data_IF_929355506290
#
_entry.id   IF_929355506290
#
_cell.length_a   1.000
_cell.length_b   1.000
_cell.length_c   1.000
_cell.angle_alpha   90.00
_cell.angle_beta   90.00
_cell.angle_gamma   90.00
#
_symmetry.space_group_name_H-M   'P 1'
#
loop_
_entity.id
_entity.type
_entity.pdbx_description
1 polymer ?
#
# COMPACT_ATOMS: atom_id res chain seq x y z
N UNK A 1 -36.50 16.09 31.16
CA UNK A 1 -35.48 15.11 30.63
C UNK A 1 -35.67 15.19 28.67
N UNK A 2 -33.98 15.19 28.32
CA UNK A 2 -33.58 16.08 27.22
C UNK A 2 -34.15 16.08 25.84
N UNK A 3 -33.97 16.69 24.92
CA UNK A 3 -34.27 17.06 23.81
C UNK A 3 -33.19 16.35 23.02
N UNK A 4 -33.63 15.24 21.97
CA UNK A 4 -32.18 14.53 21.09
C UNK A 4 -31.58 15.30 20.51
N UNK A 5 -30.42 15.42 20.55
CA UNK A 5 -29.25 16.15 19.79
C UNK A 5 -28.96 15.16 19.22
N UNK A 6 -29.15 15.96 17.81
CA UNK A 6 -28.69 15.74 16.35
C UNK A 6 -26.96 16.11 16.11
N UNK A 7 -26.52 14.78 16.41
CA UNK A 7 -25.24 14.56 15.92
C UNK A 7 -24.73 14.62 14.28
N UNK A 8 -24.22 16.39 13.89
CA UNK A 8 -23.90 16.51 12.59
C UNK A 8 -22.57 15.98 12.64
N UNK A 9 -22.70 15.21 11.50
CA UNK A 9 -21.73 14.36 10.91
C UNK A 9 -20.62 15.22 10.44
N UNK A 10 -19.19 15.16 10.67
CA UNK A 10 -18.54 16.19 10.20
C UNK A 10 -18.18 15.41 8.65
N UNK A 11 -18.39 15.83 7.73
CA UNK A 11 -18.24 15.27 6.41
C UNK A 11 -16.75 15.50 6.29
N UNK A 12 -15.89 14.01 6.29
CA UNK A 12 -14.38 14.26 6.48
C UNK A 12 -14.09 14.87 4.82
N UNK A 13 -13.45 15.60 4.42
CA UNK A 13 -13.21 16.22 3.29
C UNK A 13 -12.48 15.03 2.59
N UNK A 14 -12.89 14.36 1.63
CA UNK A 14 -11.55 13.28 0.77
C UNK A 14 -10.45 13.81 0.49
N UNK A 15 -9.35 13.80 0.78
CA UNK A 15 -7.89 14.00 -0.17
C UNK A 15 -8.75 13.98 -1.47
N UNK A 16 -8.76 15.45 -1.98
CA UNK A 16 -8.84 15.24 -3.88
C UNK A 16 -7.23 14.96 -3.98
N UNK A 17 -7.45 13.68 -4.38
CA UNK A 17 -6.09 13.14 -5.52
C UNK A 17 -5.94 14.33 -6.91
N UNK A 18 -4.49 14.70 -6.41
CA UNK A 18 -4.05 15.65 -7.78
C UNK A 18 -4.10 14.73 -8.74
N UNK A 19 -4.64 15.93 -9.70
CA UNK A 19 -4.80 14.76 -11.09
C UNK A 19 -3.85 15.95 -12.06
N UNK A 20 -2.42 15.30 -13.01
CA UNK A 20 -2.47 13.89 -13.22
C UNK A 20 -1.64 13.34 -11.92
N UNK A 21 -2.02 11.86 -11.92
CA UNK A 21 -1.05 11.06 -10.77
C UNK A 21 0.57 11.39 -11.14
N UNK A 22 1.39 11.49 -10.47
CA UNK A 22 2.70 11.79 -10.20
C UNK A 22 2.94 10.46 -10.74
N UNK A 23 3.85 9.94 -11.83
CA UNK A 23 4.71 9.15 -12.30
C UNK A 23 6.06 8.78 -11.18
N UNK A 24 6.51 7.45 -11.19
CA UNK A 24 7.43 6.87 -10.33
C UNK A 24 8.83 7.86 -10.62
N UNK A 25 9.13 8.03 -9.51
CA UNK A 25 10.46 8.88 -9.46
C UNK A 25 11.86 8.48 -10.88
N UNK A 26 12.38 8.89 -11.91
CA UNK A 26 13.10 8.52 -12.30
C UNK A 26 14.37 7.69 -11.46
N UNK A 27 14.63 8.04 -9.96
CA UNK A 27 15.64 7.46 -9.62
C UNK A 27 15.02 5.68 -8.96
N UNK A 28 13.92 5.85 -9.01
CA UNK A 28 12.59 4.71 -8.39
C UNK A 28 12.39 3.63 -9.57
N UNK A 29 12.64 4.61 -10.72
CA UNK A 29 12.44 3.57 -11.92
C UNK A 29 14.04 2.77 -12.18
N UNK A 30 14.77 3.69 -12.20
CA UNK A 30 15.96 2.96 -12.63
C UNK A 30 16.78 2.45 -11.52
N UNK A 31 16.42 2.16 -10.45
CA UNK A 31 16.82 1.02 -9.42
C UNK A 31 15.81 -0.17 -9.74
N UNK A 32 15.12 -0.05 -9.82
CA UNK A 32 13.77 -0.74 -10.16
C UNK A 32 14.10 -1.78 -11.13
N UNK A 33 14.27 -1.82 -12.71
CA UNK A 33 14.90 -1.82 -13.81
C UNK A 33 16.38 -2.36 -14.00
N UNK A 34 17.31 -1.51 -13.74
CA UNK A 34 18.54 -1.65 -14.00
C UNK A 34 19.44 -2.69 -13.02
N UNK A 35 19.16 -2.03 -11.45
CA UNK A 35 19.86 -3.03 -9.98
C UNK A 35 18.94 -3.64 -9.99
N UNK A 36 17.43 -3.85 -9.76
CA UNK A 36 16.88 -5.48 -9.40
C UNK A 36 16.37 -5.77 -10.37
N UNK A 37 16.84 -5.79 -11.86
CA UNK A 37 16.22 -6.56 -12.79
C UNK A 37 14.59 -6.55 -13.17
N UNK A 38 14.35 -5.87 -12.78
CA UNK A 38 12.36 -5.35 -11.96
C UNK A 38 12.05 -5.32 -13.88
N UNK A 39 10.40 -5.82 -13.65
CA UNK A 39 9.72 -5.56 -15.25
C UNK A 39 8.13 -5.41 -14.71
N UNK A 40 7.24 -4.89 -15.57
CA UNK A 40 5.75 -5.04 -15.06
C UNK A 40 5.42 -3.94 -14.03
N UNK A 41 5.94 -2.88 -14.57
CA UNK A 41 5.62 -1.65 -13.12
C UNK A 41 4.10 -1.15 -13.32
N UNK A 42 3.45 -1.65 -12.34
CA UNK A 42 1.85 -1.82 -12.06
C UNK A 42 1.77 -0.40 -11.31
N UNK A 43 1.07 0.69 -10.93
CA UNK A 43 0.13 1.28 -9.56
C UNK A 43 -0.71 0.58 -9.27
N UNK A 44 -0.49 0.33 -7.98
CA UNK A 44 -1.79 -0.26 -7.29
C UNK A 44 -2.84 0.00 -6.41
N UNK A 45 -1.78 1.50 -5.96
CA UNK A 45 -2.88 2.70 -4.80
C UNK A 45 -1.88 3.82 -5.05
N UNK A 46 -2.71 4.93 -4.92
CA UNK A 46 -2.81 6.26 -4.34
C UNK A 46 -3.16 6.77 -3.06
N UNK A 47 -2.74 6.66 -2.07
CA UNK A 47 -3.48 6.90 -0.87
C UNK A 47 -2.73 7.98 -0.14
N UNK A 48 -3.44 8.88 0.81
CA UNK A 48 -2.95 9.24 2.06
C UNK A 48 -2.93 8.24 2.98
N UNK A 49 -2.27 8.34 3.56
CA UNK A 49 -1.42 7.51 4.92
C UNK A 49 -2.84 7.88 6.29
N UNK A 50 -3.40 7.02 6.67
CA UNK A 50 -4.57 7.02 7.68
C UNK A 50 -3.71 7.11 9.02
N UNK A 51 -4.24 7.16 10.18
CA UNK A 51 -3.69 6.94 11.63
C UNK A 51 -3.97 5.47 12.29
N UNK A 52 -4.87 4.76 11.40
CA UNK A 52 -4.83 3.46 11.52
C UNK A 52 -3.37 2.61 10.39
N UNK A 53 -2.94 3.28 9.72
CA UNK A 53 -1.82 2.62 9.06
C UNK A 53 -0.02 2.52 9.78
N UNK A 54 -0.32 4.25 10.20
CA UNK A 54 0.86 4.71 11.32
C UNK A 54 0.92 4.44 12.43
N UNK A 55 -0.24 3.40 12.95
CA UNK A 55 -0.51 2.69 14.56
C UNK A 55 0.53 2.15 14.70
N UNK A 56 1.47 2.24 15.71
CA UNK A 56 2.05 0.94 15.92
C UNK A 56 2.03 -0.26 16.90
N UNK A 57 0.79 -0.08 17.28
CA UNK A 57 -0.32 -1.54 18.36
C UNK A 57 -0.69 -1.84 16.66
N UNK A 58 -1.10 -1.55 15.43
CA UNK A 58 -1.66 -2.04 14.74
C UNK A 58 -1.19 -2.44 13.37
N UNK A 59 -0.06 -1.79 13.28
CA UNK A 59 1.21 -2.31 12.28
C UNK A 59 0.62 -2.90 11.27
N UNK A 60 -0.04 -1.77 10.14
CA UNK A 60 -0.34 -1.97 8.75
C UNK A 60 -0.46 -1.21 7.85
N UNK A 61 -0.14 -1.46 6.67
CA UNK A 61 0.00 -0.74 5.62
C UNK A 61 -1.40 -1.10 5.04
N UNK A 62 -2.80 -0.71 5.09
CA UNK A 62 -4.51 -0.90 4.75
C UNK A 62 -4.17 -0.77 2.83
N UNK A 63 -4.98 -1.27 2.08
CA UNK A 63 -4.95 -1.07 0.69
C UNK A 63 -6.60 -1.22 0.60
N UNK A 64 -7.60 -0.70 0.40
CA UNK A 64 -8.85 -1.46 0.42
C UNK A 64 -8.99 -1.34 -1.18
N UNK A 65 -9.75 -2.75 -1.30
CA UNK A 65 -10.12 -3.29 -2.77
C UNK A 65 -10.59 -2.29 -3.72
N UNK A 66 -11.56 -1.24 -3.06
CA UNK A 66 -11.86 -0.34 -3.48
C UNK A 66 -11.61 0.76 -3.98
N UNK A 67 -10.12 1.35 -3.70
CA UNK A 67 -9.13 2.07 -4.23
C UNK A 67 -8.05 1.47 -4.79
N UNK A 68 -7.59 0.07 -4.95
CA UNK A 68 -6.93 -0.44 -6.10
C UNK A 68 -7.15 -0.06 -7.32
N UNK A 69 -5.97 0.11 -8.55
CA UNK A 69 -6.43 1.04 -9.40
C UNK A 69 -6.73 -0.46 -10.37
N UNK A 70 -5.94 -1.51 -10.30
CA UNK A 70 -6.31 -2.73 -11.00
C UNK A 70 -5.91 -3.79 -10.12
N UNK A 71 -6.14 -4.98 -10.29
CA UNK A 71 -5.75 -6.58 -9.55
C UNK A 71 -4.81 -6.96 -10.09
N UNK A 72 -4.88 -6.69 -11.76
CA UNK A 72 -3.93 -7.46 -12.31
C UNK A 72 -2.80 -7.22 -12.38
N UNK A 73 -2.32 -6.67 -10.85
CA UNK A 73 -0.78 -6.77 -10.76
C UNK A 73 -0.24 -8.37 -9.70
N UNK A 74 -1.05 -9.30 -9.32
CA UNK A 74 -0.98 -10.50 -8.90
C UNK A 74 -1.40 -11.68 -10.28
N UNK A 75 -0.54 -12.35 -10.41
CA UNK A 75 -0.88 -13.82 -10.49
C UNK A 75 -1.85 -14.77 -10.44
N UNK A 76 -2.44 -15.73 -11.23
CA UNK A 76 -3.65 -16.26 -10.81
C UNK A 76 -3.18 -16.99 -9.92
N UNK A 77 -1.81 -17.50 -9.51
CA UNK A 77 -1.54 -18.14 -8.11
C UNK A 77 -1.42 -17.75 -6.74
N UNK A 78 -0.70 -16.52 -7.27
CA UNK A 78 -0.61 -15.77 -6.34
C UNK A 78 -1.90 -14.67 -5.30
N UNK A 79 -2.83 -14.54 -6.38
CA UNK A 79 -4.44 -14.46 -5.76
C UNK A 79 -5.17 -15.38 -5.26
N UNK A 80 -4.68 -16.89 -5.94
CA UNK A 80 -5.42 -17.56 -5.04
C UNK A 80 -4.42 -18.16 -3.98
N UNK A 81 -2.92 -17.84 -3.94
CA UNK A 81 -2.63 -17.91 -2.41
C UNK A 81 -3.20 -17.04 -1.36
N UNK A 82 -3.19 -16.10 -2.08
CA UNK A 82 -4.00 -14.87 -1.31
C UNK A 82 -5.67 -15.10 -0.79
N UNK A 83 -6.28 -15.49 -1.45
CA UNK A 83 -7.88 -16.26 -1.23
C UNK A 83 -7.77 -17.00 -0.21
N UNK A 84 -6.93 -18.35 -0.57
CA UNK A 84 -6.71 -18.91 0.82
C UNK A 84 -6.54 -18.87 2.03
N UNK A 85 -6.31 -17.23 1.93
CA UNK A 85 -5.42 -16.42 3.12
C UNK A 85 -3.94 -17.25 4.01
N UNK A 86 -3.06 -17.49 2.45
CA UNK A 86 -2.01 -17.61 3.03
C UNK A 86 -1.37 -16.47 2.98
N UNK A 87 -0.57 -16.07 3.91
CA UNK A 87 0.51 -14.54 3.98
C UNK A 87 1.65 -14.75 3.07
N UNK A 88 2.41 -13.93 2.25
CA UNK A 88 3.14 -14.02 1.30
C UNK A 88 4.01 -13.03 1.88
N UNK A 89 5.62 -13.87 1.84
CA UNK A 89 6.83 -12.74 1.92
C UNK A 89 7.09 -12.15 0.79
N UNK A 90 7.15 -10.80 0.44
CA UNK A 90 6.95 -10.38 -0.85
C UNK A 90 8.39 -8.76 -0.24
N UNK A 91 9.19 -8.97 -1.43
CA UNK A 91 9.73 -7.75 -1.29
C UNK A 91 9.54 -6.43 -1.41
N UNK A 92 9.72 -5.26 -0.77
CA UNK A 92 9.61 -4.02 -0.78
C UNK A 92 10.50 -2.98 -0.72
N UNK A 93 11.01 -2.33 -1.79
CA UNK A 93 11.68 -0.99 -1.93
C UNK A 93 10.75 0.29 -1.21
N UNK A 94 11.54 0.79 -0.27
CA UNK A 94 11.17 1.82 0.73
C UNK A 94 11.07 2.93 0.03
N UNK A 95 10.69 4.27 1.06
CA UNK A 95 10.81 4.99 -0.03
C UNK A 95 12.65 5.57 -0.04
N UNK A 96 13.17 5.39 0.90
CA UNK A 96 15.05 5.24 0.85
C UNK A 96 15.06 4.92 -0.01
N UNK A 97 15.07 4.01 -0.82
CA UNK A 97 15.51 3.35 -2.07
C UNK A 97 16.17 2.08 -1.30
N UNK A 98 15.67 1.84 0.18
CA UNK A 98 16.37 0.30 0.85
C UNK A 98 15.11 -0.77 0.43
N UNK A 99 15.75 -1.94 0.36
CA UNK A 99 14.69 -2.83 0.45
C UNK A 99 15.05 -4.17 1.34
N UNK A 100 13.47 -4.27 1.62
CA UNK A 100 13.15 -4.91 2.87
C UNK A 100 12.20 -6.14 2.58
N UNK A 101 12.32 -7.22 3.42
CA UNK A 101 11.28 -8.53 2.84
C UNK A 101 9.78 -8.00 3.93
N UNK A 102 8.69 -8.10 3.22
CA UNK A 102 7.29 -7.45 3.91
C UNK A 102 6.21 -8.83 3.71
N UNK A 103 5.55 -9.09 4.52
CA UNK A 103 3.76 -9.89 4.61
C UNK A 103 3.50 -8.89 3.83
N UNK A 104 2.70 -9.62 2.95
CA UNK A 104 1.44 -9.29 1.52
C UNK A 104 0.59 -10.13 2.14
N UNK A 105 -0.49 -9.75 2.33
CA UNK A 105 -1.90 -10.62 2.72
C UNK A 105 -3.21 -9.77 2.77
N UNK A 106 -4.13 -10.83 2.52
CA UNK A 106 -5.78 -10.35 1.96
C UNK A 106 -6.32 -11.16 2.72
N UNK A 107 -6.87 -9.60 3.54
CA UNK A 107 -7.91 -9.56 4.49
C UNK A 107 -9.66 -9.41 4.36
N UNK A 108 -10.47 -10.77 4.57
CA UNK A 108 -11.94 -10.37 4.14
C UNK A 108 -12.54 -9.96 5.21
N UNK A 109 -13.44 -8.88 5.02
CA UNK A 109 -13.95 -7.99 5.96
C UNK A 109 -15.80 -8.36 5.54
N UNK A 110 -16.37 -9.05 5.94
CA UNK A 110 -17.88 -9.28 5.52
C UNK A 110 -18.24 -8.99 3.82
N UNK A 111 -18.45 -8.09 3.04
CA UNK A 111 -18.59 -8.18 1.87
C UNK A 111 -17.51 -7.49 0.87
N UNK A 112 -16.41 -6.79 1.94
CA UNK A 112 -16.00 -5.76 1.38
C UNK A 112 -13.92 -6.75 1.47
N UNK A 113 -12.85 -7.07 0.67
CA UNK A 113 -11.88 -7.47 1.26
C UNK A 113 -10.19 -5.78 1.15
N UNK A 114 -9.39 -6.08 1.78
CA UNK A 114 -8.44 -5.50 1.81
C UNK A 114 -7.32 -6.65 1.49
N UNK A 115 -5.80 -5.67 0.90
CA UNK A 115 -5.16 -5.98 1.23
C UNK A 115 -4.37 -5.14 2.70
N UNK A 116 -3.16 -6.03 2.61
CA UNK A 116 -2.38 -5.47 3.93
C UNK A 116 -1.35 -6.19 3.98
N UNK A 117 -0.07 -4.46 3.79
CA UNK A 117 1.06 -4.95 4.22
C UNK A 117 1.52 -4.60 5.60
N UNK A 118 2.24 -5.80 6.43
CA UNK A 118 2.38 -5.86 7.80
C UNK A 118 3.89 -6.22 8.19
N UNK A 119 4.29 -7.05 9.17
CA UNK A 119 5.65 -7.27 9.81
C UNK A 119 6.43 -6.26 9.83
N UNK A 120 7.19 -5.90 8.80
CA UNK A 120 8.02 -5.24 8.96
C UNK A 120 7.66 -3.49 8.89
N UNK A 121 6.31 -3.50 8.32
CA UNK A 121 5.95 -1.96 8.02
C UNK A 121 6.14 -1.04 9.24
N UNK A 122 5.94 -1.12 10.62
CA UNK A 122 6.28 -0.29 11.45
C UNK A 122 7.81 0.53 11.52
N UNK A 123 9.30 -0.12 11.18
CA UNK A 123 10.27 -0.24 10.75
C UNK A 123 10.03 0.64 10.22
N UNK A 124 9.72 0.20 8.37
CA UNK A 124 9.32 1.47 7.39
C UNK A 124 9.17 3.10 8.00
N UNK A 125 7.70 2.61 8.76
CA UNK A 125 7.20 4.22 8.89
C UNK A 125 8.15 4.72 9.67
N UNK A 126 9.27 4.55 10.96
CA UNK A 126 10.16 4.93 11.51
C UNK A 126 11.15 5.21 10.73
N UNK A 127 11.82 4.45 9.75
CA UNK A 127 12.81 4.71 8.97
C UNK A 127 13.09 5.94 7.93
N UNK A 128 11.36 5.80 7.05
CA UNK A 128 11.30 6.90 6.15
C UNK A 128 10.52 8.18 6.73
N UNK A 129 9.65 8.36 7.83
CA UNK A 129 9.22 9.11 8.22
C UNK A 129 7.91 9.36 8.22
N UNK A 130 6.87 8.23 7.58
CA UNK A 130 6.03 8.35 7.74
C UNK A 130 4.71 8.78 8.63
N UNK A 131 4.16 10.00 8.09
CA UNK A 131 2.93 10.53 9.03
C UNK A 131 1.90 10.25 8.25
N UNK A 132 0.81 10.65 9.52
CA UNK A 132 -1.08 10.45 9.35
C UNK A 132 -0.95 11.98 8.17
N UNK A 133 -1.58 11.91 6.82
CA UNK A 133 -1.91 12.79 6.21
C UNK A 133 -0.75 13.03 5.45
N UNK A 134 0.40 12.32 5.02
CA UNK A 134 1.11 11.87 3.77
C UNK A 134 0.38 10.94 2.42
N UNK A 135 1.46 11.42 1.22
CA UNK A 135 0.62 11.15 0.51
C UNK A 135 1.54 10.24 -0.18
N UNK A 136 1.15 9.04 -0.34
CA UNK A 136 1.87 7.83 -0.70
C UNK A 136 1.33 6.83 -2.11
N UNK A 137 2.27 6.64 -2.90
CA UNK A 137 2.08 5.54 -4.07
C UNK A 137 2.34 4.69 -3.67
N UNK A 138 1.86 3.32 -3.63
CA UNK A 138 2.60 1.95 -3.56
C UNK A 138 2.63 1.19 -5.69
N UNK A 139 3.67 0.87 -5.82
CA UNK A 139 3.88 0.47 -7.40
C UNK A 139 4.14 -1.26 -6.68
N UNK A 140 3.48 -1.98 -7.80
CA UNK A 140 4.09 -3.84 -7.53
C UNK A 140 4.99 -3.65 -9.21
N UNK A 141 5.84 -4.49 -8.80
CA UNK A 141 6.53 -5.14 -10.15
C UNK A 141 7.11 -6.62 -9.92
N UNK A 142 7.97 -7.15 -10.83
CA UNK A 142 8.36 -8.43 -10.91
C UNK A 142 9.41 -8.92 -11.05
N UNK A 143 10.64 -9.54 -10.05
CA UNK A 143 12.21 -9.81 -9.95
C UNK A 143 12.16 -11.10 -10.23
N UNK A 144 12.27 -11.80 -11.39
CA UNK A 144 12.55 -13.40 -11.19
C UNK A 144 11.26 -14.11 -10.93
N UNK A 145 10.13 -13.43 -11.69
CA UNK A 145 8.59 -13.68 -11.09
C UNK A 145 8.43 -13.73 -9.89
N UNK A 146 8.70 -13.05 -8.98
CA UNK A 146 8.22 -12.60 -7.79
C UNK A 146 8.00 -11.44 -7.78
N UNK A 147 6.64 -11.17 -6.91
CA UNK A 147 6.01 -10.17 -6.89
C UNK A 147 7.21 -9.52 -6.01
N UNK A 148 6.92 -8.17 -6.14
CA UNK A 148 7.74 -7.01 -5.40
C UNK A 148 6.82 -5.60 -5.42
N UNK A 149 6.95 -4.75 -4.24
CA UNK A 149 6.29 -3.82 -4.31
C UNK A 149 7.48 -2.40 -3.84
N UNK A 150 7.47 -1.31 -4.48
CA UNK A 150 8.09 0.12 -4.22
C UNK A 150 7.19 0.87 -3.63
N UNK A 151 7.31 1.31 -2.49
CA UNK A 151 6.60 2.40 -1.66
C UNK A 151 7.03 3.64 -1.93
N UNK A 152 6.80 4.70 -3.02
CA UNK A 152 6.78 6.03 -2.71
C UNK A 152 6.13 7.25 -2.42
N UNK A 153 6.62 8.09 -1.88
CA UNK A 153 6.16 9.14 -0.73
C UNK A 153 5.89 9.98 -1.50
N UNK A 154 5.11 11.22 -1.70
CA UNK A 154 4.75 11.74 -3.03
C UNK A 154 5.44 13.73 -1.95
#
# INVERSE_FOLDING_TARGET
APKPKLKISKKQHKPVCPLPLPDLPPKFKQHILEEMGGKGLVLVIQKTIFYSDVNPTVSRFSIPFSQVKTHDFLNEAEAKELAHKNPMQVCLLDPSLKQTSITFNKWVMGNTSLYVLTSTWNSLVKNNQLEKGDMVQLWSFQVNSLLCFALFKL
#
